data_IF_335639100671
#
_entry.id   IF_335639100671
#
_cell.length_a   1.000
_cell.length_b   1.000
_cell.length_c   1.000
_cell.angle_alpha   90.00
_cell.angle_beta   90.00
_cell.angle_gamma   90.00
#
_symmetry.space_group_name_H-M   'P 1'
#
loop_
_entity.id
_entity.type
_entity.pdbx_description
1 polymer ?
#
# COMPACT_ATOMS: atom_id res chain seq x y z
N UNK A 1 -14.09 8.90 37.77
CA UNK A 1 -12.61 8.52 37.92
C UNK A 1 -12.20 8.24 36.74
N UNK A 2 -12.34 7.41 35.94
CA UNK A 2 -11.86 6.77 34.56
C UNK A 2 -11.92 8.02 33.58
N UNK A 3 -13.12 8.63 32.66
CA UNK A 3 -13.05 9.62 31.93
C UNK A 3 -12.25 10.77 32.45
N UNK A 4 -11.99 11.18 34.20
CA UNK A 4 -11.60 12.03 34.28
C UNK A 4 -9.85 12.20 33.92
N UNK A 5 -9.51 10.94 34.14
CA UNK A 5 -7.91 11.07 34.28
C UNK A 5 -7.87 10.64 32.61
N UNK A 6 -8.53 9.86 32.01
CA UNK A 6 -8.51 9.61 30.56
C UNK A 6 -8.74 10.46 29.62
N UNK A 7 -10.02 11.39 29.38
CA UNK A 7 -10.06 11.68 28.46
C UNK A 7 -10.14 13.23 28.63
N UNK A 8 -8.73 14.00 27.81
CA UNK A 8 -8.38 15.30 28.31
C UNK A 8 -7.60 15.40 26.45
N UNK A 9 -7.59 16.87 26.54
CA UNK A 9 -6.88 17.45 25.28
C UNK A 9 -5.56 16.88 24.92
N UNK A 10 -5.67 16.05 24.17
CA UNK A 10 -3.59 15.82 23.55
C UNK A 10 -3.01 17.17 23.53
N UNK A 11 -1.65 17.13 23.86
CA UNK A 11 -0.93 18.06 23.62
C UNK A 11 -0.53 17.79 21.99
N UNK A 12 -0.51 19.71 21.69
CA UNK A 12 0.10 19.84 20.13
C UNK A 12 1.19 19.15 20.11
N UNK A 13 0.87 19.03 18.47
CA UNK A 13 2.21 18.18 17.99
C UNK A 13 3.33 18.67 18.25
N UNK A 14 4.20 17.68 19.40
CA UNK A 14 5.73 18.25 18.85
C UNK A 14 6.06 18.34 17.65
N UNK A 15 5.86 17.47 16.35
CA UNK A 15 6.15 18.09 15.14
C UNK A 15 5.41 18.97 14.30
N UNK A 16 5.69 20.02 14.07
CA UNK A 16 4.71 21.29 13.57
C UNK A 16 5.46 21.23 12.19
N UNK A 17 6.48 21.07 11.82
CA UNK A 17 7.79 20.53 10.93
C UNK A 17 7.46 19.75 9.48
N UNK A 18 7.37 18.69 9.98
CA UNK A 18 7.42 17.38 8.81
C UNK A 18 6.34 17.28 7.50
N UNK A 19 6.10 18.21 7.02
CA UNK A 19 5.40 18.24 5.72
C UNK A 19 6.52 17.34 4.79
N UNK A 20 7.91 18.03 5.14
CA UNK A 20 8.91 17.56 4.32
C UNK A 20 9.87 16.70 4.86
N UNK A 21 9.44 15.26 5.76
CA UNK A 21 10.38 14.20 6.21
C UNK A 21 10.92 13.49 4.90
N UNK A 22 11.50 13.57 4.35
CA UNK A 22 11.73 12.64 2.93
C UNK A 22 12.49 11.57 3.69
N UNK A 23 12.90 11.49 4.83
CA UNK A 23 14.01 9.95 5.32
C UNK A 23 12.87 10.16 6.47
N UNK A 24 12.01 8.88 6.47
CA UNK A 24 12.24 8.28 8.02
C UNK A 24 12.86 6.46 8.47
N UNK A 25 14.16 6.83 8.33
CA UNK A 25 14.83 5.86 8.71
C UNK A 25 15.45 5.78 10.28
N UNK A 26 14.58 6.42 10.97
CA UNK A 26 14.99 6.67 11.81
C UNK A 26 13.18 6.29 12.70
N UNK A 27 12.95 5.26 12.91
CA UNK A 27 11.85 4.52 13.58
C UNK A 27 11.66 5.38 15.01
N UNK A 28 12.91 5.88 15.41
CA UNK A 28 12.74 6.23 16.64
C UNK A 28 12.60 8.16 16.68
N UNK A 29 11.48 8.68 15.56
CA UNK A 29 10.49 9.64 15.99
C UNK A 29 10.63 10.24 17.04
N UNK A 30 11.14 10.63 17.76
CA UNK A 30 11.39 10.83 19.03
C UNK A 30 10.12 11.07 19.95
N UNK A 31 8.79 10.07 20.52
CA UNK A 31 8.10 9.92 21.17
C UNK A 31 8.27 10.63 22.40
N UNK A 32 7.75 12.22 22.77
CA UNK A 32 7.99 12.57 24.34
C UNK A 32 7.17 11.69 24.75
N UNK A 33 7.43 11.22 25.70
CA UNK A 33 6.95 10.41 26.86
C UNK A 33 6.20 10.54 27.79
N UNK A 34 4.53 10.63 27.45
CA UNK A 34 4.05 11.26 28.47
C UNK A 34 4.60 11.24 29.82
N UNK A 35 4.73 12.20 30.69
CA UNK A 35 5.47 12.41 32.03
C UNK A 35 3.97 11.55 33.33
N UNK A 36 2.89 11.69 32.60
CA UNK A 36 1.98 11.12 33.86
C UNK A 36 1.73 9.74 33.45
N UNK A 37 2.54 8.75 32.58
CA UNK A 37 2.48 7.34 32.50
C UNK A 37 2.03 6.71 33.08
N UNK A 38 3.11 6.31 34.67
CA UNK A 38 2.79 6.02 35.61
C UNK A 38 1.39 5.73 36.23
N UNK A 39 0.56 6.55 36.21
CA UNK A 39 -0.55 6.97 36.72
C UNK A 39 -1.49 6.37 35.63
N UNK A 40 -1.21 6.76 34.48
CA UNK A 40 -2.33 6.51 33.27
C UNK A 40 -2.31 5.37 33.10
N UNK A 41 -1.20 4.22 33.20
CA UNK A 41 -0.94 2.43 33.27
C UNK A 41 -2.28 2.33 34.07
N UNK A 42 -2.01 2.87 35.33
CA UNK A 42 -2.98 2.15 36.54
C UNK A 42 -4.36 2.53 35.52
N UNK A 43 -4.59 3.75 35.51
CA UNK A 43 -6.05 3.67 34.84
C UNK A 43 -6.48 2.59 33.86
N UNK A 44 -5.54 2.64 32.70
CA UNK A 44 -5.76 1.74 31.98
C UNK A 44 -6.39 0.46 32.03
N UNK A 45 -5.08 -0.16 33.40
CA UNK A 45 -5.13 -1.64 33.62
C UNK A 45 -6.63 -1.27 34.14
N UNK A 46 -6.97 -0.86 35.67
CA UNK A 46 -8.29 -0.85 35.90
C UNK A 46 -9.22 -0.41 34.82
N UNK A 47 -9.29 0.15 33.71
CA UNK A 47 -10.94 0.14 33.04
C UNK A 47 -10.62 -1.42 31.80
N UNK A 48 -9.46 -1.99 31.86
CA UNK A 48 -9.41 -3.11 31.16
C UNK A 48 -9.75 -4.55 32.04
N UNK A 49 -9.75 -3.95 33.20
CA UNK A 49 -10.29 -5.25 34.13
C UNK A 49 -11.61 -4.91 34.77
N UNK A 50 -12.08 -3.62 34.82
CA UNK A 50 -13.45 -3.52 35.07
C UNK A 50 -14.42 -4.17 33.42
N UNK A 51 -13.49 -4.31 32.30
CA UNK A 51 -14.48 -4.47 31.34
C UNK A 51 -14.51 -5.88 30.92
N UNK A 52 -13.62 -6.47 31.25
CA UNK A 52 -12.59 -8.28 31.63
C UNK A 52 -14.03 -8.98 32.42
N UNK A 53 -13.95 -8.34 33.39
CA UNK A 53 -14.85 -8.75 35.10
C UNK A 53 -15.94 -8.30 34.87
N UNK A 54 -16.71 -7.42 34.00
CA UNK A 54 -18.24 -7.49 34.79
C UNK A 54 -19.30 -7.48 33.66
N UNK A 55 -20.46 -7.45 33.76
CA UNK A 55 -21.46 -8.20 32.57
C UNK A 55 -22.05 -6.66 31.50
N UNK A 56 -22.05 -7.05 30.36
CA UNK A 56 -22.06 -6.11 29.64
C UNK A 56 -23.38 -5.01 29.64
N UNK A 57 -24.41 -5.79 30.70
CA UNK A 57 -25.68 -5.15 30.57
C UNK A 57 -25.70 -4.69 31.86
N UNK A 58 -24.60 -4.40 32.62
CA UNK A 58 -24.52 -3.31 33.65
C UNK A 58 -23.54 -1.80 33.49
N UNK A 59 -22.50 -3.02 32.53
CA UNK A 59 -21.66 -1.87 31.87
C UNK A 59 -22.22 -1.15 31.03
N UNK A 60 -23.07 -1.21 29.76
CA UNK A 60 -23.77 -0.47 29.12
C UNK A 60 -24.47 0.76 29.75
N UNK A 61 -24.49 1.23 30.97
CA UNK A 61 -25.25 2.37 31.42
C UNK A 61 -24.37 3.26 31.70
N UNK A 62 -22.55 2.89 31.69
CA UNK A 62 -21.23 3.43 31.85
C UNK A 62 -20.55 3.91 30.59
N UNK A 63 -20.98 3.01 29.51
CA UNK A 63 -20.01 3.10 28.65
C UNK A 63 -20.65 3.06 27.91
N UNK A 64 -21.19 4.55 27.58
CA UNK A 64 -22.13 5.42 26.24
C UNK A 64 -21.47 5.28 25.24
N UNK A 65 -21.95 6.03 24.13
CA UNK A 65 -21.67 6.45 22.78
C UNK A 65 -20.29 7.56 23.32
N UNK A 66 -20.60 8.33 24.04
CA UNK A 66 -19.71 9.41 23.87
C UNK A 66 -17.93 9.00 24.52
N UNK A 67 -18.72 8.23 25.63
CA UNK A 67 -17.37 7.12 26.20
C UNK A 67 -16.44 6.74 25.31
N UNK A 68 -16.86 6.15 24.43
CA UNK A 68 -16.28 5.35 23.13
C UNK A 68 -15.72 5.87 22.05
N UNK A 69 -15.93 7.38 21.79
CA UNK A 69 -15.91 8.55 21.12
C UNK A 69 -14.47 9.11 21.96
N UNK A 70 -14.45 9.35 22.88
CA UNK A 70 -13.08 10.06 23.90
C UNK A 70 -11.96 8.82 23.83
N UNK A 71 -12.47 7.59 24.02
CA UNK A 71 -11.70 6.79 23.81
C UNK A 71 -10.81 6.32 22.28
N UNK A 72 -11.76 7.09 21.74
CA UNK A 72 -11.07 6.51 20.38
C UNK A 72 -10.49 7.72 19.42
N UNK A 73 -10.47 8.59 20.46
CA UNK A 73 -9.70 9.99 20.26
C UNK A 73 -8.46 9.94 20.69
N UNK A 74 -8.03 8.76 22.35
CA UNK A 74 -7.04 8.53 22.18
C UNK A 74 -5.96 7.88 21.46
N UNK A 75 -6.64 7.51 20.45
CA UNK A 75 -5.57 6.99 19.75
C UNK A 75 -5.05 7.81 18.70
N UNK A 76 -4.91 9.26 18.94
CA UNK A 76 -4.09 10.29 18.19
C UNK A 76 -2.42 10.69 19.41
N UNK A 77 -2.66 9.95 20.41
CA UNK A 77 -1.67 9.85 21.33
C UNK A 77 -0.41 10.01 21.01
N UNK A 78 0.83 10.54 21.05
CA UNK A 78 1.58 10.52 20.33
C UNK A 78 2.67 8.99 21.19
N UNK A 79 2.33 9.05 22.40
CA UNK A 79 3.33 7.94 22.96
C UNK A 79 2.62 6.35 23.07
N UNK A 80 3.31 5.98 22.38
CA UNK A 80 2.87 4.17 21.57
C UNK A 80 2.41 3.31 22.86
N UNK A 81 2.42 3.67 24.59
CA UNK A 81 1.79 2.50 25.12
C UNK A 81 0.57 3.19 25.61
N UNK A 82 0.32 4.42 25.48
CA UNK A 82 -0.67 4.75 25.68
C UNK A 82 -1.83 4.06 24.86
N UNK A 83 -1.38 4.32 23.30
CA UNK A 83 -2.34 3.82 22.14
C UNK A 83 -2.39 2.19 22.08
N UNK A 84 -1.25 1.60 22.63
CA UNK A 84 -1.48 -0.24 22.85
C UNK A 84 -2.28 -0.06 24.30
N UNK A 85 -2.25 0.60 24.85
CA UNK A 85 -3.43 0.50 25.89
C UNK A 85 -5.19 0.85 25.68
N UNK A 86 -5.16 1.85 24.77
CA UNK A 86 -6.30 2.31 24.07
C UNK A 86 -6.60 0.96 23.26
N UNK A 87 -5.82 0.62 22.94
CA UNK A 87 -6.09 -0.83 21.26
C UNK A 87 -6.71 -1.89 22.36
N UNK A 88 -5.84 -2.45 23.20
CA UNK A 88 -6.36 -3.34 24.13
C UNK A 88 -7.63 -3.08 24.95
N UNK A 89 -8.12 -1.86 25.59
CA UNK A 89 -9.43 -1.69 26.40
C UNK A 89 -10.27 -2.01 24.82
N UNK A 90 -10.07 -1.41 24.41
CA UNK A 90 -11.22 -0.71 22.48
C UNK A 90 -11.50 -2.22 21.89
N UNK A 91 -10.73 -3.15 21.57
CA UNK A 91 -10.81 -3.97 21.15
C UNK A 91 -11.27 -4.93 21.76
N UNK A 92 -11.49 -4.98 23.19
CA UNK A 92 -12.23 -5.65 23.70
C UNK A 92 -13.55 -5.12 24.36
N UNK A 93 -14.15 -3.67 24.25
CA UNK A 93 -15.05 -3.93 24.36
C UNK A 93 -15.98 -4.23 23.13
N UNK A 94 -15.39 -4.00 21.55
CA UNK A 94 -15.97 -4.64 20.56
C UNK A 94 -15.95 -5.91 20.62
N UNK A 95 -15.12 -6.75 20.84
CA UNK A 95 -15.56 -8.46 21.27
C UNK A 95 -16.62 -8.57 22.01
N UNK A 96 -16.61 -8.35 23.37
CA UNK A 96 -17.36 -8.14 24.41
C UNK A 96 -18.99 -7.39 24.37
N UNK A 97 -19.14 -6.36 23.35
CA UNK A 97 -20.33 -5.70 23.34
C UNK A 97 -20.85 -5.86 22.36
N UNK A 98 -21.16 -6.48 22.18
CA UNK A 98 -22.15 -6.48 20.29
C UNK A 98 -22.98 -5.53 19.83
N UNK A 99 -23.94 -5.00 20.76
CA UNK A 99 -24.66 -3.88 20.56
C UNK A 99 -24.31 -2.59 20.06
N UNK A 100 -22.54 -2.47 20.56
CA UNK A 100 -21.59 -0.99 20.14
C UNK A 100 -20.88 -1.58 19.18
N UNK A 101 -20.78 -2.68 18.35
CA UNK A 101 -19.82 -3.08 17.15
C UNK A 101 -20.50 -1.99 16.30
N UNK A 102 -21.50 -2.17 15.38
CA UNK A 102 -22.21 -1.03 14.60
C UNK A 102 -21.62 -0.13 14.39
N UNK A 103 -21.54 0.89 15.69
CA UNK A 103 -21.44 2.26 15.99
C UNK A 103 -19.82 2.36 16.06
N UNK A 104 -19.13 1.94 16.76
CA UNK A 104 -17.67 1.45 16.94
C UNK A 104 -16.72 1.36 15.16
N UNK A 105 -17.28 0.29 14.41
CA UNK A 105 -16.70 0.43 13.03
C UNK A 105 -17.40 1.47 12.02
N UNK A 106 -18.67 2.08 12.63
CA UNK A 106 -18.97 3.68 11.87
C UNK A 106 -17.55 4.42 12.42
N UNK A 107 -17.58 4.83 13.47
CA UNK A 107 -16.76 6.06 14.25
C UNK A 107 -15.36 5.70 13.59
N UNK A 108 -14.95 4.36 13.91
CA UNK A 108 -13.35 4.13 13.06
C UNK A 108 -13.26 4.53 11.59
N UNK A 109 -14.36 4.21 10.92
CA UNK A 109 -14.08 4.77 9.23
C UNK A 109 -14.27 6.03 9.30
N UNK A 110 -14.81 6.98 10.08
CA UNK A 110 -14.90 8.20 10.25
C UNK A 110 -13.73 8.82 10.56
N UNK A 111 -12.95 8.17 11.48
CA UNK A 111 -11.10 8.26 11.46
C UNK A 111 -10.45 8.60 10.38
N UNK A 112 -10.53 6.92 9.57
CA UNK A 112 -9.93 7.04 8.16
C UNK A 112 -10.57 7.76 7.23
N UNK A 113 -11.66 8.08 7.23
CA UNK A 113 -11.97 9.17 6.31
C UNK A 113 -11.82 10.17 6.27
N UNK A 114 -11.32 11.20 7.80
CA UNK A 114 -10.60 12.23 8.39
C UNK A 114 -9.26 12.62 7.46
N UNK A 115 -8.72 11.13 7.95
CA UNK A 115 -7.51 11.07 7.99
C UNK A 115 -6.97 11.26 6.58
N UNK A 116 -7.26 10.32 5.72
CA UNK A 116 -7.55 10.34 4.39
C UNK A 116 -7.75 11.33 3.36
N UNK A 117 -9.01 12.00 3.83
CA UNK A 117 -9.04 13.62 2.62
C UNK A 117 -8.74 14.69 3.89
N UNK A 118 -8.36 14.77 4.56
CA UNK A 118 -8.61 15.95 6.03
C UNK A 118 -7.10 16.34 6.12
N UNK A 119 -6.83 15.27 6.75
CA UNK A 119 -5.48 15.69 7.82
C UNK A 119 -4.05 15.10 6.80
N UNK A 120 -4.13 14.26 6.57
CA UNK A 120 -3.31 13.45 5.93
C UNK A 120 -2.27 12.92 7.22
N UNK A 121 -2.81 12.74 8.10
CA UNK A 121 -1.83 13.01 9.99
C UNK A 121 -2.68 12.17 11.24
N UNK A 122 -2.44 11.17 11.40
CA UNK A 122 -2.59 10.65 12.29
C UNK A 122 -2.35 9.03 12.97
N UNK A 123 -1.83 9.06 14.20
CA UNK A 123 -1.11 8.18 15.12
C UNK A 123 -1.05 6.95 15.21
N UNK A 124 -2.38 6.76 15.72
CA UNK A 124 -3.09 5.31 15.92
C UNK A 124 -3.54 4.57 14.81
N UNK A 125 -3.53 4.68 12.84
CA UNK A 125 -3.88 4.37 11.85
C UNK A 125 -3.37 3.19 12.11
N UNK A 126 -2.17 2.64 12.38
CA UNK A 126 -2.24 1.18 12.70
C UNK A 126 -2.72 0.17 13.34
N UNK A 127 -2.93 0.63 15.00
CA UNK A 127 -3.36 0.25 16.04
C UNK A 127 -4.99 0.15 16.01
N UNK A 128 -5.70 0.79 15.29
CA UNK A 128 -6.89 0.78 14.22
C UNK A 128 -7.72 -0.56 13.34
N UNK A 129 -6.32 -0.07 12.29
CA UNK A 129 -6.37 -1.25 11.77
C UNK A 129 -5.95 -2.78 12.24
N UNK A 130 -4.95 -2.65 13.31
CA UNK A 130 -4.97 -3.94 14.10
C UNK A 130 -6.27 -4.87 14.62
N UNK A 131 -6.77 -3.63 15.30
CA UNK A 131 -8.37 -4.41 15.33
C UNK A 131 -9.17 -4.15 14.65
N UNK A 132 -9.35 -3.64 13.70
CA UNK A 132 -9.91 -4.13 11.77
C UNK A 132 -9.38 -5.98 11.50
N UNK A 133 -8.49 -5.77 11.40
CA UNK A 133 -7.56 -7.29 11.20
C UNK A 133 -8.08 -8.23 11.91
N UNK A 134 -8.59 -8.64 13.23
CA UNK A 134 -9.25 -8.83 14.33
C UNK A 134 -11.14 -9.35 13.92
N UNK A 135 -11.50 -8.18 13.73
CA UNK A 135 -12.66 -7.79 12.86
C UNK A 135 -12.96 -8.43 11.89
N UNK A 136 -12.17 -8.34 10.52
CA UNK A 136 -12.34 -8.98 9.33
C UNK A 136 -12.32 -10.55 9.33
N UNK A 137 -10.83 -11.06 10.25
CA UNK A 137 -11.19 -12.60 10.49
C UNK A 137 -12.15 -13.17 10.89
N UNK A 138 -13.10 -12.47 11.50
CA UNK A 138 -14.75 -12.67 12.50
C UNK A 138 -15.46 -12.71 11.90
N UNK A 139 -15.38 -12.11 10.11
CA UNK A 139 -16.53 -11.92 9.40
C UNK A 139 -16.76 -13.30 8.41
N UNK A 140 -18.28 -13.60 8.63
CA UNK A 140 -18.45 -14.79 8.04
C UNK A 140 -18.81 -14.84 6.57
N UNK A 141 -18.78 -15.80 5.44
CA UNK A 141 -18.69 -16.39 4.26
C UNK A 141 -20.15 -16.24 4.16
N UNK A 142 -21.02 -15.78 3.13
CA UNK A 142 -20.06 -15.13 1.84
C UNK A 142 -20.02 -13.57 2.61
N UNK A 143 -18.95 -12.63 2.09
CA UNK A 143 -18.97 -11.15 2.97
C UNK A 143 -20.30 -10.51 2.83
N UNK A 144 -20.98 -9.36 3.54
CA UNK A 144 -21.83 -8.22 3.40
C UNK A 144 -21.60 -7.72 2.82
N UNK A 145 -22.46 -6.58 1.50
CA UNK A 145 -22.09 -6.11 1.05
C UNK A 145 -21.34 -4.52 1.81
N UNK A 146 -21.78 -4.11 2.83
CA UNK A 146 -21.52 -3.66 3.92
C UNK A 146 -20.04 -3.35 4.31
N UNK A 147 -19.14 -4.21 4.11
CA UNK A 147 -17.92 -5.06 4.17
C UNK A 147 -17.37 -5.07 3.17
N UNK A 148 -17.54 -5.17 1.99
CA UNK A 148 -17.07 -4.90 0.65
C UNK A 148 -16.96 -3.11 0.62
N UNK A 149 -18.27 -2.32 0.52
CA UNK A 149 -17.85 -1.02 0.47
C UNK A 149 -16.99 -0.61 1.92
N UNK A 150 -16.64 -1.17 3.03
CA UNK A 150 -15.69 -0.70 3.60
C UNK A 150 -14.30 -1.08 2.80
N UNK A 151 -14.11 -2.64 2.01
CA UNK A 151 -12.76 -2.40 1.55
C UNK A 151 -12.18 -1.14 0.66
N UNK A 152 -13.63 -0.99 -0.29
CA UNK A 152 -13.37 -0.42 -1.62
C UNK A 152 -13.31 1.04 -1.06
N UNK A 153 -14.09 2.00 -0.18
CA UNK A 153 -14.03 3.22 0.26
C UNK A 153 -13.34 3.81 1.32
N UNK A 154 -12.96 2.58 2.17
CA UNK A 154 -12.09 2.84 3.48
C UNK A 154 -10.60 2.55 3.25
N UNK A 155 -10.27 0.91 2.85
CA UNK A 155 -9.33 0.54 3.27
C UNK A 155 -8.32 1.22 1.83
N UNK A 156 -8.78 0.64 1.11
CA UNK A 156 -7.86 0.86 -0.45
C UNK A 156 -7.29 2.02 -0.04
N UNK A 157 -8.29 3.51 0.04
CA UNK A 157 -7.97 4.86 0.12
C UNK A 157 -7.00 4.91 1.04
N UNK A 158 -6.66 4.17 1.87
CA UNK A 158 -5.62 4.19 3.11
C UNK A 158 -4.04 4.23 2.25
N UNK A 159 -4.37 3.47 0.99
CA UNK A 159 -2.95 3.91 0.35
C UNK A 159 -2.51 4.95 -0.66
N UNK A 160 -3.18 6.15 -0.41
CA UNK A 160 -2.90 7.20 -1.10
C UNK A 160 -2.09 8.03 0.31
N UNK A 161 -2.18 7.86 1.44
CA UNK A 161 -1.49 9.21 2.10
C UNK A 161 0.15 8.69 2.22
N UNK A 162 0.65 9.55 1.93
CA UNK A 162 2.18 9.66 1.86
C UNK A 162 3.31 8.98 3.20
N UNK A 163 2.64 8.49 3.86
CA UNK A 163 3.18 7.89 5.72
C UNK A 163 2.57 6.73 5.72
N UNK A 164 1.95 5.83 4.55
CA UNK A 164 1.73 4.67 4.41
C UNK A 164 2.90 3.79 4.84
N UNK A 165 3.74 3.90 5.13
CA UNK A 165 4.93 3.24 5.84
C UNK A 165 4.29 3.15 7.18
N UNK A 166 4.15 3.85 8.10
CA UNK A 166 4.05 4.00 9.60
C UNK A 166 2.89 2.91 9.43
N UNK A 167 1.86 2.23 8.52
CA UNK A 167 0.93 1.25 9.35
C UNK A 167 0.03 0.21 8.00
N UNK A 168 0.88 0.27 7.09
CA UNK A 168 1.64 -0.68 6.03
C UNK A 168 1.17 -2.07 6.01
N UNK A 169 1.93 -2.22 7.01
CA UNK A 169 1.80 -3.69 7.64
C UNK A 169 0.18 -4.43 7.92
N UNK A 170 -0.28 -3.83 8.33
CA UNK A 170 -1.31 -3.67 9.00
C UNK A 170 -2.56 -3.22 8.18
N UNK A 171 -2.47 -2.21 7.24
CA UNK A 171 -3.12 -2.64 5.88
C UNK A 171 -3.28 -3.38 5.30
N UNK A 172 -2.30 -4.06 4.46
CA UNK A 172 -1.69 -4.89 3.72
C UNK A 172 -1.98 -6.47 4.58
N UNK A 173 -2.13 -6.38 5.90
CA UNK A 173 -2.71 -7.60 6.55
C UNK A 173 -4.35 -7.38 6.27
N UNK A 174 -4.88 -6.56 6.36
CA UNK A 174 -6.38 -6.65 6.14
C UNK A 174 -6.85 -6.78 5.23
N UNK A 175 -6.01 -5.93 3.77
CA UNK A 175 -6.74 -5.81 2.47
C UNK A 175 -6.63 -7.84 2.22
N UNK A 176 -5.47 -8.40 2.73
CA UNK A 176 -5.25 -9.83 2.29
C UNK A 176 -6.14 -10.93 2.79
N UNK A 177 -6.31 -10.49 3.88
CA UNK A 177 -7.76 -11.22 4.77
C UNK A 177 -9.19 -11.10 4.18
N UNK A 178 -9.37 -9.92 3.29
CA UNK A 178 -10.61 -9.44 2.48
C UNK A 178 -10.26 -10.48 1.39
N UNK A 179 -9.29 -10.41 0.68
CA UNK A 179 -9.21 -11.14 -0.35
C UNK A 179 -9.27 -12.86 -0.34
N UNK A 180 -8.87 -13.45 0.59
CA UNK A 180 -8.39 -14.94 0.70
C UNK A 180 -9.75 -15.00 1.16
N UNK A 181 -10.74 -14.08 2.01
CA UNK A 181 -12.19 -14.53 2.49
C UNK A 181 -12.75 -14.77 0.48
N UNK A 182 -12.64 -13.52 -0.12
CA UNK A 182 -13.43 -13.41 -1.17
C UNK A 182 -11.92 -13.37 -2.69
N UNK A 183 -12.09 -14.22 -3.13
CA UNK A 183 -11.17 -13.81 -4.07
C UNK A 183 -10.65 -13.26 -5.15
N UNK A 184 -12.66 -13.19 -5.66
CA UNK A 184 -12.79 -12.09 -6.67
C UNK A 184 -12.54 -10.63 -6.43
N UNK A 185 -12.67 -10.44 -5.09
CA UNK A 185 -12.31 -8.86 -4.70
C UNK A 185 -11.14 -8.56 -4.99
N UNK A 186 -9.77 -9.62 -5.24
CA UNK A 186 -8.82 -9.41 -5.67
C UNK A 186 -7.80 -8.82 -6.88
N UNK A 187 -8.85 -8.90 -7.80
CA UNK A 187 -8.73 -7.79 -8.90
C UNK A 187 -8.95 -6.83 -9.06
N UNK A 188 -10.42 -6.36 -8.43
CA UNK A 188 -10.63 -4.85 -8.11
C UNK A 188 -9.42 -4.26 -7.00
N UNK A 189 -9.08 -4.90 -5.86
CA UNK A 189 -8.22 -4.55 -5.37
C UNK A 189 -6.71 -3.89 -5.54
N UNK A 190 -6.62 -5.14 -7.01
CA UNK A 190 -4.98 -4.79 -7.36
C UNK A 190 -4.92 -3.32 -8.52
N UNK A 191 -6.47 -3.58 -9.22
CA UNK A 191 -6.57 -2.64 -9.92
C UNK A 191 -6.40 -1.46 -9.24
N UNK A 192 -6.81 -1.29 -8.27
CA UNK A 192 -7.07 0.13 -7.65
C UNK A 192 -5.77 0.38 -6.79
N UNK A 193 -4.79 -0.48 -6.42
CA UNK A 193 -3.76 -0.20 -5.50
C UNK A 193 -2.59 0.41 -7.35
N UNK A 194 -2.76 -0.39 -8.19
CA UNK A 194 -1.93 0.33 -9.25
C UNK A 194 -2.31 1.50 -9.75
N UNK A 195 -3.70 2.21 -9.44
CA UNK A 195 -3.94 3.10 -9.76
C UNK A 195 -3.62 4.45 -9.17
N UNK A 196 -2.77 4.02 -7.46
CA UNK A 196 -2.66 4.69 -6.46
C UNK A 196 -0.57 4.67 -6.60
N UNK A 197 0.03 4.18 -7.19
CA UNK A 197 0.67 3.39 -8.06
C UNK A 197 1.98 4.95 -7.50
N UNK A 198 2.81 5.22 -6.74
CA UNK A 198 3.44 6.01 -6.26
C UNK A 198 4.51 6.88 -7.29
N UNK A 199 5.30 7.56 -8.07
CA UNK A 199 5.69 8.04 -8.76
C UNK A 199 7.08 8.75 -8.43
N UNK A 200 7.10 9.34 -7.12
CA UNK A 200 8.14 9.76 -6.38
C UNK A 200 8.34 9.13 -5.35
N UNK A 201 7.88 8.32 -4.83
CA UNK A 201 8.12 7.95 -3.92
C UNK A 201 8.36 6.05 -3.62
N UNK A 202 10.07 6.10 -3.53
CA UNK A 202 10.47 4.84 -3.85
C UNK A 202 10.22 3.42 -2.33
N UNK A 203 10.04 4.40 -1.36
CA UNK A 203 9.58 3.06 -0.22
C UNK A 203 8.23 2.83 -0.48
N UNK A 204 7.66 3.60 -0.83
CA UNK A 204 5.89 3.59 -1.28
C UNK A 204 6.34 2.40 -2.02
N UNK A 205 6.70 2.51 -3.40
CA UNK A 205 6.87 1.63 -4.37
C UNK A 205 7.64 0.35 -4.02
N UNK A 206 8.49 -0.08 -2.68
CA UNK A 206 8.60 -1.42 -2.28
C UNK A 206 7.48 -1.96 -1.67
N UNK A 207 7.14 -0.98 -1.06
CA UNK A 207 5.92 -1.77 -0.36
C UNK A 207 4.82 -2.42 -0.47
N UNK A 208 4.60 -1.27 -1.79
CA UNK A 208 3.28 -1.77 -2.60
C UNK A 208 3.82 -2.89 -3.55
N UNK A 209 5.23 -3.25 -4.22
CA UNK A 209 5.42 -4.03 -5.03
C UNK A 209 5.36 -5.72 -4.23
N UNK A 210 5.81 -5.58 -2.51
CA UNK A 210 5.50 -6.34 -1.56
C UNK A 210 3.68 -6.65 -1.06
N UNK A 211 2.96 -5.87 -1.48
CA UNK A 211 1.85 -6.36 -0.87
C UNK A 211 1.08 -6.79 -2.30
N UNK A 212 1.24 -6.29 -3.93
CA UNK A 212 1.03 -6.65 -5.05
C UNK A 212 1.79 -8.57 -5.24
N UNK A 213 3.08 -8.72 -4.60
CA UNK A 213 3.46 -10.01 -4.34
C UNK A 213 2.09 -11.03 -3.99
N UNK A 214 2.08 -10.71 -2.64
CA UNK A 214 1.00 -11.29 -1.38
C UNK A 214 -0.10 -11.14 -2.30
N UNK A 215 -0.49 -10.49 -2.83
CA UNK A 215 -2.18 -10.30 -3.39
C UNK A 215 -1.91 -11.68 -4.49
N UNK A 216 -1.32 -11.28 -5.20
CA UNK A 216 -1.11 -12.22 -6.64
C UNK A 216 -1.26 -14.16 -6.38
N UNK A 217 -1.03 -14.10 -4.36
CA UNK A 217 -0.98 -15.53 -4.40
C UNK A 217 -2.63 -15.94 -3.91
N UNK A 218 -3.27 -15.13 -3.70
CA UNK A 218 -4.37 -14.97 -3.41
C UNK A 218 -5.64 -15.14 -4.54
N UNK A 219 -5.34 -14.56 -5.24
CA UNK A 219 -6.41 -13.98 -6.89
C UNK A 219 -6.58 -14.88 -7.22
N UNK A 220 -8.41 -14.85 -7.88
CA UNK A 220 -8.46 -16.14 -9.08
C UNK A 220 -7.88 -15.72 -9.87
N UNK A 221 -7.83 -17.13 -11.12
CA UNK A 221 -6.51 -17.43 -12.05
C UNK A 221 -7.60 -16.38 -13.39
N UNK A 222 -8.64 -16.30 -13.53
CA UNK A 222 -9.58 -15.31 -14.60
C UNK A 222 -9.04 -14.08 -14.11
N UNK A 223 -9.08 -13.72 -13.12
CA UNK A 223 -8.73 -12.63 -12.89
C UNK A 223 -7.31 -11.49 -12.45
N UNK A 224 -6.77 -12.64 -12.70
CA UNK A 224 -5.21 -12.56 -12.89
C UNK A 224 -5.08 -12.22 -14.80
N UNK A 225 -5.78 -13.27 -15.32
CA UNK A 225 -5.52 -12.73 -16.83
C UNK A 225 -6.07 -10.95 -17.31
N UNK A 226 -7.05 -11.01 -16.36
CA UNK A 226 -7.59 -9.61 -16.67
C UNK A 226 -6.46 -8.55 -16.53
N UNK A 227 -5.28 -8.66 -15.86
CA UNK A 227 -4.45 -7.69 -14.66
C UNK A 227 -3.27 -7.98 -14.97
N UNK A 228 -2.91 -9.18 -16.07
CA UNK A 228 -1.63 -9.36 -16.38
C UNK A 228 -1.00 -8.32 -17.31
N UNK A 229 -1.52 -8.03 -17.69
CA UNK A 229 -0.92 -6.88 -18.91
C UNK A 229 -0.77 -5.65 -17.61
N UNK A 230 -1.81 -5.08 -17.04
CA UNK A 230 -1.44 -3.73 -16.40
C UNK A 230 -0.71 -3.84 -15.03
N UNK A 231 -0.66 -4.93 -14.56
CA UNK A 231 -0.01 -5.24 -13.45
C UNK A 231 1.58 -5.43 -13.70
N UNK A 232 2.10 -6.16 -14.75
CA UNK A 232 3.45 -6.69 -15.70
C UNK A 232 3.79 -5.19 -16.30
N UNK A 233 3.09 -4.54 -16.45
CA UNK A 233 3.20 -3.10 -16.96
C UNK A 233 3.80 -2.05 -15.86
N UNK A 234 3.44 -1.92 -14.77
CA UNK A 234 4.01 -1.15 -13.60
C UNK A 234 5.56 -2.12 -13.38
N UNK A 235 5.34 -3.21 -12.80
CA UNK A 235 6.37 -4.15 -12.57
C UNK A 235 7.78 -3.99 -13.04
N UNK A 236 7.37 -3.73 -14.69
CA UNK A 236 8.60 -4.09 -15.80
C UNK A 236 8.81 -2.58 -15.65
N UNK A 237 8.20 -1.56 -15.43
CA UNK A 237 8.60 0.08 -14.92
C UNK A 237 9.66 -0.03 -13.82
N UNK A 238 9.10 -0.93 -12.87
CA UNK A 238 10.03 -0.63 -11.46
C UNK A 238 11.82 -2.07 -12.15
N UNK A 239 11.48 -2.71 -12.68
CA UNK A 239 12.39 -3.58 -13.24
C UNK A 239 13.69 -2.60 -13.88
N UNK A 240 13.28 -1.50 -14.55
CA UNK A 240 14.21 -0.44 -15.12
C UNK A 240 14.23 0.47 -14.12
N UNK A 241 14.14 0.84 -12.93
CA UNK A 241 14.26 1.56 -12.18
C UNK A 241 15.82 2.18 -12.06
N UNK A 242 15.69 3.80 -11.86
CA UNK A 242 17.07 3.98 -11.28
C UNK A 242 17.40 3.65 -9.90
N UNK A 243 16.40 3.75 -9.19
CA UNK A 243 16.40 3.83 -7.75
C UNK A 243 16.66 1.90 -7.35
N UNK A 244 17.94 1.69 -7.06
CA UNK A 244 18.73 0.11 -7.02
C UNK A 244 17.64 -0.58 -5.91
N UNK A 245 17.00 -0.24 -4.77
CA UNK A 245 16.36 -0.76 -4.45
C UNK A 245 15.06 -1.87 -4.43
N UNK A 246 14.34 -0.41 -5.78
CA UNK A 246 12.87 -0.93 -6.20
C UNK A 246 13.38 -1.84 -7.61
N UNK A 247 14.53 -1.72 -8.27
CA UNK A 247 14.77 -2.27 -9.55
C UNK A 247 15.06 -4.12 -8.59
N UNK A 248 15.62 -4.34 -8.04
CA UNK A 248 16.07 -5.32 -7.19
C UNK A 248 14.92 -6.03 -6.87
N UNK A 249 14.15 -5.41 -5.78
CA UNK A 249 13.02 -5.97 -5.67
C UNK A 249 11.53 -6.51 -6.34
N UNK A 250 11.69 -5.38 -7.35
CA UNK A 250 11.13 -5.73 -8.97
C UNK A 250 11.59 -7.19 -9.26
N UNK A 251 12.82 -7.66 -9.27
CA UNK A 251 13.50 -8.63 -9.83
C UNK A 251 13.04 -9.84 -9.05
N UNK A 252 13.24 -9.41 -7.69
CA UNK A 252 13.01 -10.91 -6.95
C UNK A 252 11.78 -10.98 -7.10
N UNK A 253 11.11 -10.56 -7.01
CA UNK A 253 9.42 -11.43 -7.56
C UNK A 253 9.01 -12.54 -8.35
N UNK A 254 10.09 -12.35 -9.20
CA UNK A 254 10.45 -13.82 -10.14
C UNK A 254 10.61 -14.90 -9.57
N UNK A 255 11.53 -14.76 -8.69
CA UNK A 255 12.19 -15.72 -7.60
C UNK A 255 10.87 -16.64 -6.97
N UNK A 256 9.85 -15.84 -6.64
CA UNK A 256 8.63 -16.56 -6.24
C UNK A 256 7.86 -17.50 -7.41
N UNK A 257 7.96 -18.57 -7.12
CA UNK A 257 7.18 -19.73 -8.03
C UNK A 257 5.99 -19.40 -8.20
N UNK A 258 4.66 -19.20 -7.13
CA UNK A 258 3.62 -18.85 -7.60
C UNK A 258 3.27 -17.65 -8.44
N UNK A 259 4.31 -16.73 -8.63
CA UNK A 259 3.96 -15.34 -9.17
C UNK A 259 4.39 -15.82 -10.90
N UNK A 260 5.38 -16.61 -11.07
CA UNK A 260 6.07 -16.76 -11.94
C UNK A 260 5.14 -17.94 -12.39
N UNK A 261 4.10 -19.09 -12.01
CA UNK A 261 3.39 -19.95 -12.93
C UNK A 261 2.09 -19.08 -12.89
N UNK A 262 1.70 -18.20 -12.74
CA UNK A 262 0.89 -17.19 -12.93
C UNK A 262 1.16 -16.03 -13.98
N UNK A 263 2.23 -15.71 -13.98
CA UNK A 263 2.70 -14.99 -15.02
C UNK A 263 2.65 -15.52 -16.33
N UNK A 264 3.18 -17.31 -16.11
CA UNK A 264 3.02 -18.17 -17.60
C UNK A 264 1.64 -18.71 -17.86
N UNK A 265 0.72 -18.16 -17.07
CA UNK A 265 -0.78 -18.36 -17.68
C UNK A 265 -1.52 -17.56 -18.84
N UNK A 266 -0.62 -16.02 -18.62
CA UNK A 266 -0.93 -15.05 -19.33
C UNK A 266 0.66 -14.34 -20.12
N UNK A 267 1.29 -15.43 -20.72
CA UNK A 267 2.86 -14.94 -20.97
C UNK A 267 2.12 -14.00 -22.58
N UNK A 268 1.45 -14.32 -23.26
CA UNK A 268 1.27 -13.32 -24.55
C UNK A 268 0.92 -11.76 -24.06
N UNK A 269 0.79 -11.24 -22.73
CA UNK A 269 0.41 -10.12 -22.19
C UNK A 269 1.37 -9.44 -21.65
N UNK A 270 2.42 -10.57 -20.76
CA UNK A 270 3.37 -10.15 -19.87
C UNK A 270 4.81 -10.11 -20.27
N UNK A 271 5.20 -10.74 -21.85
CA UNK A 271 5.94 -11.46 -22.07
C UNK A 271 6.89 -9.84 -22.71
N UNK A 272 5.77 -9.73 -23.72
CA UNK A 272 5.97 -8.35 -24.54
C UNK A 272 6.72 -7.36 -23.81
N UNK A 273 6.11 -6.93 -22.79
CA UNK A 273 6.46 -6.02 -21.82
C UNK A 273 7.83 -5.99 -20.92
N UNK A 274 7.76 -7.34 -20.27
CA UNK A 274 8.98 -7.63 -19.32
C UNK A 274 10.46 -8.27 -20.45
N UNK A 275 10.21 -8.66 -21.82
CA UNK A 275 11.39 -8.93 -22.41
C UNK A 275 12.12 -7.74 -22.50
N UNK A 276 11.34 -6.78 -23.17
CA UNK A 276 11.68 -5.24 -23.54
C UNK A 276 12.64 -4.46 -22.57
N UNK A 277 12.27 -4.98 -21.01
CA UNK A 277 12.95 -3.94 -20.04
C UNK A 277 14.15 -4.81 -19.57
N UNK A 278 14.06 -6.40 -19.56
CA UNK A 278 14.94 -6.79 -19.29
C UNK A 278 16.50 -7.09 -20.38
N UNK A 279 15.83 -6.58 -21.52
CA UNK A 279 17.00 -6.69 -22.72
C UNK A 279 17.79 -5.51 -22.58
N UNK A 280 16.85 -4.72 -22.57
CA UNK A 280 17.27 -3.11 -22.19
C UNK A 280 18.17 -3.05 -20.97
N UNK A 281 17.60 -3.84 -19.85
CA UNK A 281 18.80 -3.72 -18.60
C UNK A 281 20.05 -3.96 -18.64
N UNK A 282 20.32 -5.20 -19.19
CA UNK A 282 21.35 -6.03 -19.66
C UNK A 282 22.82 -4.87 -20.03
N UNK A 283 21.75 -4.43 -21.10
CA UNK A 283 22.54 -3.79 -22.22
C UNK A 283 23.18 -2.43 -21.81
N UNK A 284 22.06 -1.56 -20.68
CA UNK A 284 22.35 -0.30 -20.74
C UNK A 284 22.16 -0.13 -18.64
N UNK A 285 21.59 -0.76 -18.10
CA UNK A 285 21.69 -0.29 -16.79
C UNK A 285 23.14 -0.54 -15.92
N UNK A 286 23.18 0.64 -15.42
CA UNK A 286 24.38 0.92 -14.82
C UNK A 286 24.58 0.19 -13.59
N UNK A 287 23.72 -0.68 -12.79
CA UNK A 287 24.60 -1.10 -11.52
C UNK A 287 24.32 -2.79 -12.41
N UNK A 288 25.44 -3.36 -11.85
CA UNK A 288 25.96 -4.67 -12.39
C UNK A 288 25.18 -5.84 -11.55
N UNK A 289 24.65 -5.67 -9.95
CA UNK A 289 23.83 -6.45 -9.31
C UNK A 289 22.41 -6.39 -9.92
N UNK A 290 21.99 -5.54 -10.45
CA UNK A 290 20.32 -5.47 -11.15
C UNK A 290 20.48 -6.24 -12.64
N UNK A 291 21.93 -6.30 -13.47
CA UNK A 291 22.06 -6.99 -14.61
C UNK A 291 22.23 -8.56 -14.42
N UNK A 292 23.04 -8.67 -13.13
CA UNK A 292 22.93 -10.08 -12.99
C UNK A 292 21.67 -11.06 -12.71
N UNK A 293 21.03 -9.90 -11.91
CA UNK A 293 19.55 -10.61 -11.49
C UNK A 293 18.53 -10.18 -12.90
N UNK A 294 18.78 -9.33 -13.31
CA UNK A 294 18.35 -9.38 -15.00
C UNK A 294 17.91 -10.93 -16.21
N UNK A 295 19.74 -10.90 -15.55
CA UNK A 295 20.17 -12.49 -16.31
C UNK A 295 19.16 -13.34 -16.13
N UNK A 296 19.34 -13.43 -14.85
CA UNK A 296 18.61 -14.87 -14.06
C UNK A 296 17.28 -14.82 -14.69
N UNK A 297 16.15 -13.50 -14.54
CA UNK A 297 15.06 -13.41 -14.87
C UNK A 297 15.08 -14.05 -16.82
N UNK A 298 16.01 -13.70 -17.57
CA UNK A 298 16.09 -13.43 -18.66
C UNK A 298 16.26 -15.32 -18.62
N UNK A 299 17.14 -15.89 -18.17
CA UNK A 299 17.01 -17.73 -18.15
C UNK A 299 15.45 -18.28 -18.19
N UNK A 300 15.14 -17.37 -17.09
CA UNK A 300 14.09 -18.15 -16.77
C UNK A 300 12.21 -17.99 -17.43
N UNK A 301 12.48 -16.87 -18.58
CA UNK A 301 11.34 -16.58 -19.41
C UNK A 301 11.86 -17.18 -20.56
N UNK A 302 13.09 -17.54 -20.91
CA UNK A 302 13.81 -18.15 -21.76
C UNK A 302 12.84 -19.77 -21.63
N UNK A 303 13.28 -20.30 -20.46
CA UNK A 303 12.73 -21.73 -20.12
C UNK A 303 11.29 -21.49 -20.17
N UNK A 304 10.62 -20.64 -20.12
CA UNK A 304 9.26 -20.79 -19.88
C UNK A 304 8.64 -21.01 -20.94
N UNK A 305 8.94 -19.95 -21.83
CA UNK A 305 8.38 -20.21 -23.48
C UNK A 305 9.29 -19.55 -24.44
N UNK A 306 10.47 -20.33 -24.80
CA UNK A 306 11.80 -20.24 -26.03
C UNK A 306 11.33 -19.70 -27.11
N UNK A 307 9.56 -19.92 -28.14
CA UNK A 307 9.21 -19.38 -29.00
C UNK A 307 8.68 -18.04 -28.68
N UNK A 308 7.43 -17.92 -27.80
CA UNK A 308 7.63 -16.32 -27.46
C UNK A 308 8.58 -14.96 -27.15
N UNK A 309 9.48 -15.52 -26.31
CA UNK A 309 10.51 -14.86 -26.10
C UNK A 309 11.29 -13.91 -27.25
N UNK A 310 11.62 -15.64 -27.87
CA UNK A 310 12.45 -15.00 -29.54
C UNK A 310 11.39 -14.32 -30.26
N UNK A 311 10.06 -14.54 -30.13
CA UNK A 311 9.19 -13.27 -31.07
C UNK A 311 9.10 -12.03 -30.64
N UNK A 312 9.37 -11.28 -29.25
CA UNK A 312 9.34 -10.57 -28.49
C UNK A 312 10.64 -9.85 -28.72
N UNK A 313 12.25 -10.81 -28.99
CA UNK A 313 13.07 -10.11 -29.38
C UNK A 313 12.88 -9.60 -30.97
N UNK A 314 12.13 -10.65 -32.54
CA UNK A 314 12.27 -10.28 -33.19
C UNK A 314 11.26 -8.56 -33.30
N UNK A 315 10.37 -8.15 -32.40
CA UNK A 315 9.41 -7.30 -32.46
C UNK A 315 9.98 -5.74 -31.68
N UNK A 316 11.41 -6.34 -30.61
CA UNK A 316 11.88 -5.22 -30.09
C UNK A 316 12.90 -4.68 -31.16
N UNK A 317 13.78 -5.03 -32.21
CA UNK A 317 14.21 -5.17 -32.84
C UNK A 317 13.79 -4.28 -34.24
N UNK A 318 12.51 -4.77 -34.39
CA UNK A 318 11.40 -4.28 -35.55
C UNK A 318 11.33 -2.56 -34.80
N UNK A 319 11.01 -2.37 -33.40
CA UNK A 319 10.62 -1.10 -32.99
C UNK A 319 11.42 -0.23 -32.74
N UNK A 320 12.67 -0.91 -32.58
CA UNK A 320 14.43 0.03 -32.48
C UNK A 320 14.33 0.40 -33.65
N UNK A 321 14.25 -0.21 -34.26
CA UNK A 321 14.63 0.30 -36.37
C UNK A 321 13.64 1.47 -36.53
N UNK A 322 12.03 0.97 -36.32
CA UNK A 322 10.78 2.08 -36.67
C UNK A 322 11.54 3.57 -35.40
N UNK A 323 11.78 3.94 -34.32
CA UNK A 323 12.00 4.88 -33.74
C UNK A 323 13.01 5.05 -34.37
N UNK A 324 14.20 4.58 -34.72
CA UNK A 324 15.34 5.17 -35.54
C UNK A 324 15.05 5.94 -36.47
N UNK A 325 14.41 5.00 -37.50
CA UNK A 325 13.47 5.95 -38.75
C UNK A 325 12.88 7.25 -38.14
N UNK A 326 12.24 7.43 -37.21
CA UNK A 326 11.05 8.34 -37.04
C UNK A 326 11.93 9.39 -36.39
N UNK A 327 12.84 9.00 -35.77
CA UNK A 327 13.97 10.03 -35.22
C UNK A 327 14.78 11.04 -36.33
N UNK A 328 14.90 9.96 -37.05
CA UNK A 328 15.34 10.92 -38.51
C UNK A 328 15.07 11.78 -38.87
N UNK A 329 13.66 10.93 -39.31
CA UNK A 329 12.82 12.26 -39.71
C UNK A 329 12.11 13.46 -39.28
N UNK A 330 12.09 13.02 -37.40
CA UNK A 330 12.02 14.02 -36.90
C UNK A 330 13.22 15.51 -36.94
N UNK A 331 14.44 14.75 -37.13
CA UNK A 331 15.63 15.62 -37.28
C UNK A 331 15.74 16.47 -38.61
N UNK A 332 15.24 15.42 -39.70
CA UNK A 332 15.03 16.42 -40.86
C UNK A 332 14.20 17.27 -40.98
N UNK A 333 12.92 17.01 -40.46
CA UNK A 333 11.98 18.49 -40.17
C UNK A 333 12.33 19.77 -39.23
N UNK A 334 12.98 19.34 -38.17
CA UNK A 334 13.51 20.49 -37.26
C UNK A 334 14.78 21.27 -38.33
N UNK A 335 15.76 20.48 -38.93
CA UNK A 335 16.81 21.43 -39.80
C UNK A 335 15.54 21.81 -41.17
N UNK A 336 14.74 21.68 -41.29
CA UNK A 336 13.83 22.49 -42.69
C UNK A 336 13.12 23.49 -41.50
N UNK A 337 12.61 23.38 -40.55
CA UNK A 337 12.18 24.75 -39.76
C UNK A 337 13.51 25.79 -39.32
N UNK A 338 14.63 25.24 -38.45
CA UNK A 338 15.76 26.08 -38.90
C UNK A 338 16.36 26.87 -39.87
N UNK A 339 16.33 26.12 -41.19
CA UNK A 339 16.71 26.63 -42.48
C UNK A 339 15.90 27.88 -42.85
N UNK A 340 14.32 27.59 -42.87
CA UNK A 340 13.28 28.79 -43.15
C UNK A 340 13.43 29.69 -42.28
N UNK A 341 13.47 29.69 -40.78
CA UNK A 341 13.57 30.63 -39.68
C UNK A 341 14.49 31.61 -39.89
N UNK A 342 15.64 30.94 -40.38
CA UNK A 342 17.47 31.51 -40.54
C UNK A 342 16.92 32.42 -42.10
N UNK A 343 15.79 31.81 -42.67
CA UNK A 343 16.09 32.95 -43.96
C UNK A 343 14.85 33.43 -44.04
N UNK A 344 13.91 33.60 -42.88
CA UNK A 344 12.86 34.66 -42.60
C UNK A 344 13.90 35.92 -41.69
N UNK A 345 14.67 35.34 -41.11
CA UNK A 345 15.44 36.46 -39.95
C UNK A 345 16.34 37.46 -40.79
N UNK A 346 16.74 37.32 -41.90
CA UNK A 346 17.70 37.35 -42.87
C UNK A 346 16.89 38.18 -44.24
N UNK A 347 15.78 38.53 -44.18
CA UNK A 347 14.98 39.76 -44.52
C UNK A 347 14.20 40.79 -44.03
N UNK A 348 14.17 40.47 -42.52
CA UNK A 348 13.92 41.34 -41.86
C UNK A 348 15.14 42.42 -41.30
#
# INVERSE_FOLDING_TARGET
MLSTNLFRPLPPPSNASHATAEFPDDEDMLTVPTPAWPHLQIVYDILLRLVLNSDPKTLRFYIDQPFLLNLLYLFQSEDPRERESVKNVFHRIYTKFPFYRSFMRKAMNDVFFHFVYETDRHCGVGDLLEIWGSIINGFSMPLKEEHKQFLLKVLIPLHKPRCVQAYHRQLAYCVSQFVQKEPLLGGIVVKEILRYWPITNCQKELLLLGELEDLVENIDQEQFRKLARPLCTVMAKCLSSCNLQVAERALFIWNNEYFAKMASQATEDVFPVVVERIEKNLKLHWCRSVRELSANVKSMLEEMDPFLYYKCLEELKQQESRAGHEDLNRKKRWERLELAAAKSASHS
#
